data_IF_827987775234
#
_entry.id   IF_827987775234
#
_cell.length_a   1.000
_cell.length_b   1.000
_cell.length_c   1.000
_cell.angle_alpha   90.00
_cell.angle_beta   90.00
_cell.angle_gamma   90.00
#
_symmetry.space_group_name_H-M   'P 1'
#
loop_
_entity.id
_entity.type
_entity.pdbx_description
1 polymer ?
#
# COMPACT_ATOMS: atom_id res chain seq x y z
N UNK A 1 -1.57 6.83 9.22
CA UNK A 1 -2.28 5.45 8.76
C UNK A 1 -2.25 4.74 10.24
N UNK A 2 -3.44 3.67 9.96
CA UNK A 2 -4.32 3.22 11.47
C UNK A 2 -3.56 1.47 11.53
N UNK A 3 -3.00 0.94 12.26
CA UNK A 3 -2.57 0.13 12.39
C UNK A 3 -3.50 -0.91 13.48
N UNK A 4 -3.78 -2.20 12.83
CA UNK A 4 -4.91 -3.00 13.77
C UNK A 4 -4.35 -4.28 13.98
N UNK A 5 -4.04 -4.34 15.53
CA UNK A 5 -3.80 -5.14 16.21
C UNK A 5 -5.01 -5.72 16.64
N UNK A 6 -5.01 -7.31 16.25
CA UNK A 6 -6.49 -8.06 16.54
C UNK A 6 -5.54 -9.37 17.49
N UNK A 7 -6.13 -9.37 18.56
CA UNK A 7 -5.74 -10.66 19.28
C UNK A 7 -6.62 -11.72 19.36
N UNK A 8 -6.39 -13.05 19.56
CA UNK A 8 -6.97 -13.70 19.75
C UNK A 8 -6.93 -14.60 21.41
N UNK A 9 -8.26 -14.39 21.89
CA UNK A 9 -8.25 -13.95 23.50
C UNK A 9 -8.88 -14.55 24.34
N UNK A 10 -9.47 -15.53 25.38
CA UNK A 10 -10.07 -15.96 26.06
C UNK A 10 -9.62 -16.09 27.47
N UNK A 11 -10.24 -15.23 28.41
CA UNK A 11 -11.49 -14.18 28.24
C UNK A 11 -11.05 -12.86 27.08
N UNK A 12 -12.31 -12.59 26.57
CA UNK A 12 -11.97 -11.25 25.55
C UNK A 12 -11.47 -10.20 26.02
N UNK A 13 -11.74 -9.78 27.68
CA UNK A 13 -11.69 -8.57 28.10
C UNK A 13 -9.81 -8.24 27.72
N UNK A 14 -9.19 -7.56 26.68
CA UNK A 14 -7.87 -7.66 26.88
C UNK A 14 -7.34 -6.56 27.00
N UNK A 15 -6.48 -5.56 27.65
CA UNK A 15 -5.83 -4.48 27.39
C UNK A 15 -4.75 -4.86 26.34
N UNK A 16 -4.23 -3.66 26.13
CA UNK A 16 -3.19 -3.62 24.72
C UNK A 16 -2.28 -2.39 25.43
N UNK A 17 -0.74 -2.84 25.02
CA UNK A 17 0.37 -2.17 25.04
C UNK A 17 1.35 -2.22 23.68
N UNK A 18 1.51 -0.98 23.56
CA UNK A 18 1.98 -0.73 22.11
C UNK A 18 3.37 -0.09 22.66
N UNK A 19 4.20 0.20 21.40
CA UNK A 19 5.88 0.25 21.59
C UNK A 19 6.15 0.36 20.40
N UNK A 20 7.25 1.68 20.03
CA UNK A 20 7.84 1.51 19.14
C UNK A 20 9.08 0.88 19.32
N UNK A 21 10.12 0.58 18.17
CA UNK A 21 11.37 0.43 18.39
C UNK A 21 12.31 0.59 16.81
N UNK A 22 13.47 1.08 17.12
CA UNK A 22 14.40 1.17 16.38
C UNK A 22 15.63 1.03 16.48
N UNK A 23 16.84 1.37 15.91
CA UNK A 23 18.17 1.46 16.29
C UNK A 23 18.68 2.37 17.13
N UNK A 24 17.44 3.66 17.45
CA UNK A 24 18.11 4.73 18.04
C UNK A 24 17.04 5.27 19.19
N UNK A 25 15.81 4.20 19.66
CA UNK A 25 14.75 4.60 20.28
C UNK A 25 13.75 3.70 20.35
N UNK A 26 13.71 3.27 22.23
CA UNK A 26 11.97 2.41 22.05
C UNK A 26 11.08 2.95 22.87
N UNK A 27 9.92 3.78 22.23
CA UNK A 27 8.82 4.55 22.86
C UNK A 27 8.01 3.79 23.03
N UNK A 28 6.94 3.78 24.49
CA UNK A 28 5.40 3.44 24.06
C UNK A 28 4.62 4.61 23.80
N UNK A 29 3.80 3.71 23.07
CA UNK A 29 2.38 4.82 22.24
C UNK A 29 1.31 4.67 23.26
N UNK A 30 0.75 5.62 24.18
CA UNK A 30 -0.07 5.81 24.83
C UNK A 30 -1.38 6.29 23.90
N UNK A 31 -1.48 6.81 22.98
CA UNK A 31 -2.64 7.01 21.95
C UNK A 31 -3.12 6.34 20.98
N UNK A 32 -4.06 5.42 21.74
CA UNK A 32 -5.10 4.04 21.07
C UNK A 32 -6.10 4.20 21.60
N UNK A 33 -6.82 3.60 20.69
CA UNK A 33 -8.15 3.10 20.49
C UNK A 33 -8.28 1.48 20.41
N UNK A 34 -9.02 0.78 21.50
CA UNK A 34 -9.50 -0.13 21.53
C UNK A 34 -10.70 -1.00 21.46
N UNK A 35 -11.22 -1.89 21.03
CA UNK A 35 -12.37 -2.44 21.42
C UNK A 35 -12.49 -4.21 21.34
N UNK A 36 -13.19 -4.68 22.33
CA UNK A 36 -12.54 -6.20 22.69
C UNK A 36 -11.23 -6.28 22.61
N UNK A 37 -11.03 -7.67 21.77
CA UNK A 37 -10.13 -8.13 21.20
C UNK A 37 -9.23 -7.45 20.17
N UNK A 38 -9.81 -5.94 19.56
CA UNK A 38 -8.86 -5.37 18.58
C UNK A 38 -8.61 -4.08 19.09
N UNK A 39 -7.01 -3.39 19.06
CA UNK A 39 -6.22 -2.37 19.54
C UNK A 39 -5.87 -1.64 17.97
N UNK A 40 -5.93 -0.34 17.88
CA UNK A 40 -5.92 0.92 16.62
C UNK A 40 -4.64 2.19 17.47
N UNK A 41 -3.70 2.10 16.76
CA UNK A 41 -2.94 2.72 16.96
C UNK A 41 -2.77 3.91 15.59
N UNK A 42 -3.05 5.16 15.34
CA UNK A 42 -2.73 6.13 14.04
C UNK A 42 -1.47 6.52 14.55
N UNK A 43 -0.51 6.05 13.45
CA UNK A 43 1.17 6.01 13.46
C UNK A 43 0.85 6.96 12.12
N UNK A 44 1.97 7.86 12.18
CA UNK A 44 2.24 8.55 11.46
C UNK A 44 3.75 9.62 11.35
N UNK A 45 4.81 8.59 10.87
CA UNK A 45 6.22 9.19 10.62
C UNK A 45 6.34 10.66 9.95
N UNK A 46 7.34 11.52 10.91
CA UNK A 46 7.45 12.69 10.29
C UNK A 46 8.76 12.47 10.48
N UNK A 47 10.09 11.91 10.86
CA UNK A 47 11.23 11.85 10.52
C UNK A 47 11.45 10.75 10.31
N UNK A 48 12.86 10.66 9.43
CA UNK A 48 13.75 9.59 9.12
C UNK A 48 14.14 8.32 10.23
N UNK A 49 13.92 8.64 11.26
CA UNK A 49 13.70 8.07 13.23
C UNK A 49 12.10 7.97 13.42
N UNK A 50 11.57 7.96 12.65
CA UNK A 50 10.29 7.46 13.27
C UNK A 50 10.18 6.23 12.26
N UNK A 51 11.02 5.24 11.39
CA UNK A 51 11.21 4.61 10.98
C UNK A 51 11.04 3.41 11.63
N UNK A 52 10.76 1.71 11.93
CA UNK A 52 10.89 1.10 12.51
C UNK A 52 10.29 0.00 12.51
N UNK A 53 9.86 -0.85 13.89
CA UNK A 53 8.67 -1.78 14.33
C UNK A 53 7.56 -1.44 15.61
N UNK A 54 6.63 -1.73 15.04
CA UNK A 54 5.71 -1.18 16.22
C UNK A 54 5.56 -2.75 16.92
N UNK A 55 5.24 -2.68 17.58
CA UNK A 55 5.05 -3.99 19.17
C UNK A 55 3.91 -3.70 19.60
N UNK A 56 2.76 -4.59 19.64
CA UNK A 56 1.38 -4.83 20.08
C UNK A 56 1.55 -5.95 21.09
N UNK A 57 1.10 -5.76 22.50
CA UNK A 57 0.95 -7.02 22.82
C UNK A 57 -0.61 -7.05 23.82
N UNK A 58 -1.23 -8.36 23.73
CA UNK A 58 -2.24 -8.81 24.53
C UNK A 58 -2.39 -8.73 25.64
N UNK A 59 -3.40 -7.82 26.68
CA UNK A 59 -3.30 -8.75 28.10
C UNK A 59 -4.70 -9.15 28.90
N UNK A 60 -4.75 -10.17 29.07
CA UNK A 60 -6.00 -10.60 29.92
C UNK A 60 -5.86 -11.15 31.00
N UNK A 61 -6.77 -11.29 31.92
CA UNK A 61 -6.50 -11.98 32.76
C UNK A 61 -6.26 -12.98 33.39
N UNK A 62 -5.94 -14.07 32.28
CA UNK A 62 -5.08 -15.14 32.32
C UNK A 62 -3.42 -14.77 32.05
N UNK A 63 -2.92 -13.92 31.51
CA UNK A 63 -1.76 -13.61 31.53
C UNK A 63 -1.79 -12.63 30.16
N UNK A 64 -0.42 -12.05 30.27
CA UNK A 64 -0.05 -11.28 28.87
C UNK A 64 1.10 -12.54 27.66
N UNK A 65 0.42 -11.95 26.44
CA UNK A 65 0.81 -12.54 25.17
C UNK A 65 2.31 -12.36 25.32
N UNK A 66 3.26 -14.07 25.23
CA UNK A 66 4.60 -13.93 24.48
C UNK A 66 5.28 -13.01 24.05
N UNK A 67 4.53 -13.57 22.53
CA UNK A 67 5.14 -12.85 21.46
C UNK A 67 4.11 -12.08 21.09
N UNK A 68 5.06 -10.63 20.61
CA UNK A 68 4.16 -9.59 20.36
C UNK A 68 3.98 -9.53 18.87
N UNK A 69 2.32 -8.94 18.36
CA UNK A 69 2.21 -8.57 16.90
C UNK A 69 2.83 -7.47 16.35
N UNK A 70 4.17 -7.60 15.33
CA UNK A 70 4.90 -6.74 14.98
C UNK A 70 4.85 -6.32 13.41
N UNK A 71 5.09 -4.92 13.44
CA UNK A 71 4.61 -4.15 12.51
C UNK A 71 5.97 -3.65 11.92
N UNK A 72 6.62 -3.52 10.40
CA UNK A 72 7.39 -2.91 10.06
C UNK A 72 6.96 -1.54 9.22
N UNK A 73 7.31 0.00 10.01
CA UNK A 73 6.99 1.29 9.61
C UNK A 73 8.42 1.35 8.45
N UNK A 74 7.92 1.32 7.25
CA UNK A 74 9.25 1.41 6.37
C UNK A 74 8.78 2.83 5.38
N UNK A 75 9.28 3.39 4.86
CA UNK A 75 9.40 4.75 4.11
C UNK A 75 8.45 4.56 2.71
N UNK A 76 7.44 5.13 2.54
CA UNK A 76 7.02 4.85 1.61
C UNK A 76 7.79 6.01 0.03
N UNK A 77 8.49 4.88 -0.75
CA UNK A 77 9.30 5.29 -2.29
C UNK A 77 8.27 5.77 -3.30
N UNK A 78 8.74 6.29 -4.11
CA UNK A 78 7.67 6.64 -5.44
C UNK A 78 7.85 4.76 -6.41
N UNK A 79 6.97 4.71 -6.13
CA UNK A 79 6.96 3.17 -7.65
C UNK A 79 7.78 3.71 -8.45
N UNK A 80 8.63 2.46 -8.70
CA UNK A 80 9.27 2.17 -10.52
C UNK A 80 8.84 2.38 -11.54
N UNK A 81 9.46 3.16 -12.10
CA UNK A 81 8.78 3.25 -13.44
C UNK A 81 8.58 1.93 -14.02
N UNK A 82 7.63 1.21 -14.88
CA UNK A 82 7.64 0.13 -15.94
C UNK A 82 8.40 0.12 -16.57
N UNK A 83 8.81 -1.20 -16.83
CA UNK A 83 9.54 -1.91 -17.66
C UNK A 83 9.08 -2.99 -18.57
N UNK A 84 10.18 -3.16 -19.78
CA UNK A 84 9.76 -4.35 -20.82
C UNK A 84 7.99 -3.84 -21.56
N UNK A 85 7.90 -3.23 -21.87
CA UNK A 85 6.95 -2.20 -22.39
C UNK A 85 6.81 -2.48 -23.82
N UNK A 86 6.09 -3.56 -24.32
CA UNK A 86 6.13 -4.07 -26.15
C UNK A 86 4.66 -4.11 -26.49
N UNK A 87 4.27 -3.82 -27.93
CA UNK A 87 3.11 -4.04 -28.34
C UNK A 87 3.33 -5.35 -28.56
N UNK A 88 1.77 -5.72 -27.98
CA UNK A 88 1.98 -7.57 -27.98
C UNK A 88 0.70 -7.48 -29.61
N UNK A 89 -0.65 -6.93 -29.50
CA UNK A 89 -1.42 -6.64 -30.43
C UNK A 89 -1.95 -5.32 -30.95
N UNK A 90 -2.17 -5.20 -31.98
CA UNK A 90 -1.81 -3.44 -33.23
C UNK A 90 -3.19 -4.28 -33.44
N UNK A 91 -4.33 -3.67 -33.41
CA UNK A 91 -5.88 -3.42 -34.70
C UNK A 91 -5.55 -2.36 -35.76
N UNK A 92 -6.73 -2.04 -36.43
CA UNK A 92 -7.22 -1.07 -36.40
C UNK A 92 -8.09 0.04 -35.27
N UNK A 93 -8.34 -0.66 -34.55
CA UNK A 93 -9.34 -0.13 -33.36
C UNK A 93 -8.45 -0.33 -32.04
N UNK A 94 -7.66 -0.91 -31.60
CA UNK A 94 -7.26 -1.36 -30.21
C UNK A 94 -4.88 -1.62 -30.53
N UNK A 95 -4.69 -1.38 -29.63
CA UNK A 95 -3.33 -1.33 -29.22
C UNK A 95 -3.08 -1.76 -27.61
N UNK A 96 -2.69 -3.15 -27.68
CA UNK A 96 -2.53 -3.97 -26.25
C UNK A 96 -1.00 -3.91 -26.34
N UNK A 97 -0.42 -3.14 -24.92
CA UNK A 97 0.30 -3.12 -24.67
C UNK A 97 0.75 -3.90 -23.45
N UNK A 98 2.02 -4.80 -23.79
CA UNK A 98 2.35 -5.18 -22.20
C UNK A 98 3.21 -5.07 -21.66
N UNK A 99 3.68 -4.67 -20.00
CA UNK A 99 4.76 -3.35 -19.34
C UNK A 99 4.95 -4.84 -18.25
N UNK A 100 6.25 -4.85 -17.74
CA UNK A 100 6.44 -5.59 -16.38
C UNK A 100 6.35 -4.32 -15.29
N UNK A 101 5.56 -4.50 -14.07
CA UNK A 101 5.45 -3.47 -13.13
C UNK A 101 7.42 -3.68 -11.96
N UNK A 102 7.57 -2.33 -11.96
CA UNK A 102 8.74 -1.79 -10.86
C UNK A 102 8.40 -2.31 -9.54
N UNK A 103 9.34 -1.47 -9.06
CA UNK A 103 9.36 -2.33 -7.40
C UNK A 103 7.99 -1.39 -6.85
N UNK A 104 7.10 -1.48 -5.70
CA UNK A 104 6.17 -0.70 -5.64
C UNK A 104 6.28 0.56 -4.66
N UNK A 105 7.48 0.53 -4.21
CA UNK A 105 7.72 1.20 -2.96
C UNK A 105 7.08 1.17 -1.92
N UNK A 106 6.67 0.02 -1.46
CA UNK A 106 5.40 0.05 -0.41
C UNK A 106 4.24 0.17 -0.39
N UNK A 107 3.78 0.70 -1.24
CA UNK A 107 2.42 1.66 -1.87
C UNK A 107 1.51 0.76 -2.86
N UNK A 108 0.18 0.75 -2.82
CA UNK A 108 -0.65 0.26 -3.75
C UNK A 108 -0.35 1.00 -5.37
N UNK A 109 0.30 0.49 -6.34
CA UNK A 109 0.60 0.99 -7.79
C UNK A 109 -0.83 1.22 -8.54
N UNK A 110 -0.89 2.37 -9.45
CA UNK A 110 -1.50 2.74 -10.41
C UNK A 110 -0.90 2.91 -11.69
N UNK A 111 -0.85 2.41 -12.47
CA UNK A 111 -0.26 2.90 -14.34
C UNK A 111 -1.09 3.13 -14.89
N UNK A 112 -0.80 4.81 -15.42
CA UNK A 112 -1.62 5.26 -16.81
C UNK A 112 -0.70 4.93 -17.88
N UNK A 113 -1.47 4.80 -18.88
CA UNK A 113 -0.84 5.03 -20.45
C UNK A 113 -1.22 6.19 -21.01
N UNK A 114 -0.19 7.23 -21.41
CA UNK A 114 -0.38 8.49 -22.36
C UNK A 114 -0.08 8.21 -23.56
N UNK A 115 -1.24 8.37 -24.34
CA UNK A 115 -0.93 8.36 -26.35
C UNK A 115 -1.12 9.70 -26.62
N UNK A 116 0.52 10.05 -27.11
CA UNK A 116 0.51 11.56 -27.83
C UNK A 116 0.03 11.13 -29.72
N UNK A 117 -0.75 12.32 -29.69
CA UNK A 117 -0.53 12.25 -31.15
C UNK A 117 0.59 13.33 -31.64
N UNK A 118 2.00 12.80 -32.11
CA UNK A 118 2.56 13.96 -32.75
C UNK A 118 2.35 14.11 -34.59
N UNK A 119 1.81 15.69 -34.25
CA UNK A 119 1.71 16.18 -35.70
C UNK A 119 3.42 16.29 -36.76
N UNK A 120 3.75 15.27 -36.85
CA UNK A 120 4.60 15.11 -37.93
C UNK A 120 3.84 15.53 -39.22
N UNK A 121 4.43 16.22 -40.46
CA UNK A 121 3.56 17.03 -41.24
C UNK A 121 3.26 15.56 -42.27
N UNK A 122 1.48 15.51 -42.11
CA UNK A 122 0.83 14.55 -42.78
C UNK A 122 1.27 14.72 -44.36
N UNK A 123 1.65 13.62 -44.84
CA UNK A 123 1.29 13.55 -46.11
C UNK A 123 -0.11 13.23 -46.21
N UNK A 124 -1.17 13.37 -46.83
CA UNK A 124 -2.30 13.26 -47.02
C UNK A 124 -2.96 12.06 -47.05
N UNK A 125 -2.82 10.99 -46.44
CA UNK A 125 -4.25 9.79 -46.23
C UNK A 125 -4.16 9.37 -45.01
N UNK A 126 -5.41 9.65 -44.10
CA UNK A 126 -5.44 9.19 -42.78
C UNK A 126 -5.55 10.20 -41.49
N UNK A 127 -5.95 11.23 -41.44
CA UNK A 127 -6.20 11.47 -40.16
C UNK A 127 -7.77 10.50 -39.43
N UNK A 128 -7.28 9.69 -38.82
CA UNK A 128 -8.09 9.12 -37.45
C UNK A 128 -7.03 8.82 -36.41
N UNK A 129 -8.04 9.50 -35.30
CA UNK A 129 -7.83 8.95 -33.11
C UNK A 129 -9.53 8.76 -33.15
N UNK A 130 -9.47 7.85 -32.18
CA UNK A 130 -10.67 7.65 -31.18
C UNK A 130 -10.21 6.23 -30.68
N UNK A 131 -9.74 5.92 -29.48
CA UNK A 131 -10.43 4.76 -28.58
C UNK A 131 -10.81 5.20 -27.48
N UNK A 132 -11.91 4.96 -26.78
CA UNK A 132 -12.41 5.15 -25.67
C UNK A 132 -11.65 4.66 -24.52
N UNK A 133 -11.43 5.32 -23.04
CA UNK A 133 -10.64 4.78 -21.79
C UNK A 133 -12.30 4.51 -20.99
N UNK A 134 -13.00 3.66 -20.82
CA UNK A 134 -13.84 3.45 -20.86
C UNK A 134 -14.53 2.24 -19.72
N UNK A 135 -13.07 1.31 -19.57
CA UNK A 135 -14.09 0.70 -18.62
C UNK A 135 -12.59 0.71 -17.05
N UNK A 136 -13.09 1.52 -16.20
CA UNK A 136 -13.38 1.52 -14.79
C UNK A 136 -12.87 0.13 -14.59
N UNK A 137 -12.01 -0.46 -14.43
CA UNK A 137 -11.56 -1.97 -13.35
C UNK A 137 -11.71 -1.26 -12.60
N UNK A 138 -13.18 -1.45 -12.14
CA UNK A 138 -13.63 -1.39 -10.85
C UNK A 138 -12.42 -2.32 -10.08
N UNK A 139 -11.92 -2.05 -8.54
CA UNK A 139 -12.01 -1.71 -7.61
C UNK A 139 -11.73 -4.01 -7.06
N UNK A 140 -10.59 -4.01 -7.24
CA UNK A 140 -10.27 -4.87 -5.79
C UNK A 140 -10.58 -4.76 -4.53
N UNK A 141 -11.47 -4.69 -4.41
CA UNK A 141 -11.52 -4.71 -2.96
C UNK A 141 -10.96 -5.87 -1.78
N UNK A 142 -9.83 -5.59 -1.42
CA UNK A 142 -9.61 -5.80 -0.12
C UNK A 142 -9.72 -7.54 0.02
N UNK A 143 -8.73 -8.18 0.18
CA UNK A 143 -8.60 -8.91 1.58
C UNK A 143 -6.92 -8.47 1.84
#
# INVERSE_FOLDING_TARGET
VNVYCKVDADPTDVIFRWTFNNSIENKEITKQVFNGTTSIVTYVPKTEFDYGKLFCWGRNNIGTQIEPCVFSVIPANSPDPVTNCTVINQTEQSIRIDCSEGYDGGIQQRFVMQCGLTLQAIDRRSLRATFHPTRLLQSKFTL
#
